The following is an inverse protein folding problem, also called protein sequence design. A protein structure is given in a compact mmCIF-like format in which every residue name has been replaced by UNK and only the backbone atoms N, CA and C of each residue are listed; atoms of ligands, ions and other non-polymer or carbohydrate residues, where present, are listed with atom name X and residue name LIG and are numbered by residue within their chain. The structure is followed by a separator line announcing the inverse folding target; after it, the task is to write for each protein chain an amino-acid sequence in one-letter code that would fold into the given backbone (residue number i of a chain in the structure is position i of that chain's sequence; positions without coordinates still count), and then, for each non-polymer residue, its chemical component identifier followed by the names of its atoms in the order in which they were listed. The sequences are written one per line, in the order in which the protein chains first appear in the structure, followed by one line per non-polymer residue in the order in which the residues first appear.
data_IF_182059004872
#
_entry.id   IF_182059004872
#
_cell.length_a   1.000
_cell.length_b   1.000
_cell.length_c   1.000
_cell.angle_alpha   90.00
_cell.angle_beta   90.00
_cell.angle_gamma   90.00
#
_symmetry.space_group_name_H-M   'P 1'
#
loop_
_entity.id
_entity.type
_entity.pdbx_description
1 polymer ?
#
# COMPACT_ATOMS: atom_id res chain seq x y z
N UNK A 1 18.94 -1.52 7.06
CA UNK A 1 18.47 -0.47 6.21
C UNK A 1 17.51 -0.98 5.57
N UNK A 2 16.45 -0.97 5.56
CA UNK A 2 15.62 -1.15 4.42
C UNK A 2 15.57 -0.83 3.10
N UNK A 3 15.77 -1.76 2.11
CA UNK A 3 15.41 -1.60 1.43
C UNK A 3 14.45 -0.70 0.39
N UNK A 4 14.75 0.48 -0.19
CA UNK A 4 13.55 1.45 -1.14
C UNK A 4 13.45 1.10 -2.24
N UNK A 5 12.13 1.47 -2.74
CA UNK A 5 11.80 1.19 -3.95
C UNK A 5 12.48 2.55 -5.10
N UNK A 6 12.40 2.06 -6.16
CA UNK A 6 12.88 3.14 -7.18
C UNK A 6 12.13 4.34 -7.15
N UNK A 7 12.01 5.58 -7.72
CA UNK A 7 11.07 6.64 -7.72
C UNK A 7 11.34 6.93 -8.45
N UNK A 8 11.93 7.06 -9.87
CA UNK A 8 12.37 7.48 -10.91
C UNK A 8 12.03 6.31 -11.89
N UNK A 9 10.79 5.63 -11.48
CA UNK A 9 10.38 4.60 -12.75
C UNK A 9 9.34 5.47 -13.64
N UNK A 10 8.32 5.47 -14.79
CA UNK A 10 7.15 6.08 -14.98
C UNK A 10 6.10 5.99 -14.62
N UNK A 11 6.03 4.61 -14.26
CA UNK A 11 4.23 4.42 -13.38
C UNK A 11 4.86 5.07 -12.54
N UNK A 12 5.48 4.96 -11.73
CA UNK A 12 5.21 4.64 -10.39
C UNK A 12 5.41 5.90 -9.59
N UNK A 13 6.56 6.62 -10.55
CA UNK A 13 7.36 8.29 -9.78
C UNK A 13 6.21 9.06 -9.14
N UNK A 14 5.24 8.88 -9.63
CA UNK A 14 3.92 9.80 -9.32
C UNK A 14 3.27 9.19 -7.78
N UNK A 15 3.29 7.87 -7.83
CA UNK A 15 2.67 7.30 -7.12
C UNK A 15 3.98 7.81 -5.22
N UNK A 16 4.82 7.50 -5.37
CA UNK A 16 5.89 7.84 -4.25
C UNK A 16 5.94 9.53 -4.06
N UNK A 17 6.44 10.22 -5.13
CA UNK A 17 5.83 11.85 -5.01
C UNK A 17 5.41 11.64 -3.70
N UNK A 18 3.88 11.48 -4.30
CA UNK A 18 2.52 12.07 -3.55
C UNK A 18 2.65 11.18 -2.05
N UNK A 19 3.67 10.16 -1.61
CA UNK A 19 3.77 9.30 -0.22
C UNK A 19 4.69 10.59 0.46
N UNK A 20 5.35 11.52 -0.14
CA UNK A 20 6.16 12.34 0.22
C UNK A 20 5.23 13.31 1.60
N UNK A 21 4.32 13.86 0.51
CA UNK A 21 3.32 14.72 1.01
C UNK A 21 2.18 13.61 2.33
N UNK A 22 2.51 12.11 2.08
CA UNK A 22 1.74 11.57 3.74
C UNK A 22 0.44 11.63 2.24
N UNK A 23 0.46 11.29 1.18
CA UNK A 23 -0.76 10.69 0.16
C UNK A 23 -0.52 9.97 -0.42
N UNK A 24 -2.01 8.64 0.04
CA UNK A 24 -1.87 7.61 -0.54
C UNK A 24 -2.71 7.46 -1.86
N UNK A 25 -1.78 7.65 -3.26
CA UNK A 25 -2.58 8.40 -4.88
C UNK A 25 -3.08 6.81 -4.96
N UNK A 26 -4.14 7.23 -5.79
CA UNK A 26 -4.68 5.94 -6.70
C UNK A 26 -5.44 6.54 -7.45
N UNK A 27 -5.45 5.83 -9.01
CA UNK A 27 -5.75 6.26 -10.46
C UNK A 27 -7.44 6.02 -10.68
N UNK A 28 -8.06 6.45 -11.15
CA UNK A 28 -9.51 6.24 -11.57
C UNK A 28 -9.58 6.58 -13.16
N UNK A 29 -10.28 5.77 -13.60
CA UNK A 29 -10.66 6.01 -15.06
C UNK A 29 -11.97 6.75 -15.26
N UNK A 30 -11.82 8.05 -15.79
CA UNK A 30 -12.79 8.68 -16.16
C UNK A 30 -13.91 8.42 -17.42
N UNK A 31 -13.16 7.53 -17.98
CA UNK A 31 -14.13 6.78 -18.86
C UNK A 31 -15.06 5.71 -18.82
N UNK A 32 -14.18 5.06 -17.45
CA UNK A 32 -15.34 3.31 -16.95
C UNK A 32 -15.59 3.60 -15.91
N UNK A 33 -14.82 4.29 -15.04
CA UNK A 33 -15.06 4.29 -13.55
C UNK A 33 -14.34 3.06 -12.79
N UNK A 34 -13.35 2.48 -13.74
CA UNK A 34 -12.19 1.45 -12.54
C UNK A 34 -11.74 2.66 -12.40
N UNK A 35 -11.58 2.12 -10.74
CA UNK A 35 -10.02 2.09 -9.59
C UNK A 35 -8.97 0.96 -10.05
N UNK A 36 -7.48 1.96 -10.61
CA UNK A 36 -6.51 1.24 -10.86
C UNK A 36 -5.91 1.63 -9.92
N UNK A 37 -5.37 0.61 -9.82
CA UNK A 37 -3.74 0.34 -8.79
C UNK A 37 -3.23 -1.48 -8.88
N UNK A 38 -2.26 -1.50 -8.85
CA UNK A 38 -0.89 0.00 -8.67
C UNK A 38 -1.27 0.85 -10.08
N UNK A 39 -0.06 1.84 -10.12
CA UNK A 39 -0.11 2.80 -10.57
C UNK A 39 0.04 2.41 -12.13
N UNK A 40 -0.32 2.97 -13.72
CA UNK A 40 -0.40 2.35 -14.91
C UNK A 40 -0.43 3.65 -15.66
N UNK A 41 0.02 3.46 -16.89
CA UNK A 41 -0.73 4.24 -17.80
C UNK A 41 -1.96 3.87 -18.91
N UNK A 42 -2.47 3.02 -18.92
CA UNK A 42 -3.58 2.85 -19.38
C UNK A 42 -4.57 1.71 -18.41
N UNK A 43 -5.69 2.04 -18.32
CA UNK A 43 -6.88 1.27 -17.54
C UNK A 43 -6.79 0.04 -17.97
N UNK A 44 -6.71 -0.35 -16.70
CA UNK A 44 -7.27 -2.40 -16.63
C UNK A 44 -7.90 -2.77 -17.10
N UNK A 45 -9.23 -2.25 -16.87
CA UNK A 45 -10.77 -2.64 -17.45
C UNK A 45 -10.85 -2.61 -18.92
N UNK A 46 -10.90 -0.70 -19.21
CA UNK A 46 -10.63 -0.41 -20.66
C UNK A 46 -10.08 -0.30 -21.39
N UNK A 47 -8.79 -0.29 -21.27
CA UNK A 47 -7.28 0.32 -21.95
C UNK A 47 -7.48 1.13 -22.23
N UNK A 48 -8.44 2.48 -21.79
CA UNK A 48 -8.09 3.74 -22.44
C UNK A 48 -6.94 4.64 -21.11
N UNK A 49 -6.70 5.61 -21.97
CA UNK A 49 -5.24 6.82 -20.83
C UNK A 49 -5.93 7.77 -20.26
N UNK A 50 -7.33 7.93 -19.96
CA UNK A 50 -8.11 8.85 -19.15
C UNK A 50 -7.65 8.94 -17.67
N UNK A 51 -6.88 8.31 -17.55
CA UNK A 51 -6.88 8.33 -15.60
C UNK A 51 -6.53 9.47 -14.99
N UNK A 52 -6.85 9.61 -14.07
CA UNK A 52 -6.87 10.82 -13.09
C UNK A 52 -6.29 10.41 -11.31
N UNK A 53 -5.45 11.09 -10.74
CA UNK A 53 -5.01 10.86 -9.68
C UNK A 53 -6.19 11.02 -8.39
N UNK A 54 -6.33 10.30 -7.34
CA UNK A 54 -7.18 10.81 -6.47
C UNK A 54 -6.37 10.11 -5.28
N UNK A 55 -7.01 10.38 -3.96
CA UNK A 55 -6.42 10.72 -2.67
C UNK A 55 -7.37 9.65 -2.05
N UNK A 56 -6.74 8.63 -1.39
CA UNK A 56 -6.94 7.64 -0.17
C UNK A 56 -7.49 7.99 0.99
N UNK A 57 -8.63 7.99 1.80
CA UNK A 57 -8.23 8.56 3.14
C UNK A 57 -7.37 7.40 4.16
N UNK A 58 -7.27 6.21 3.73
CA UNK A 58 -6.37 5.44 4.29
C UNK A 58 -7.00 4.61 4.73
N UNK A 59 -7.73 4.50 5.11
CA UNK A 59 -8.41 3.05 5.63
C UNK A 59 -9.41 2.28 4.58
N UNK A 60 -9.32 0.85 5.58
CA UNK A 60 -9.54 -0.26 4.85
C UNK A 60 -9.95 -1.44 5.64
N UNK A 61 -9.93 -2.37 4.96
CA UNK A 61 -9.64 -3.87 5.74
C UNK A 61 -8.80 -4.81 5.40
N UNK A 62 -8.89 -5.84 6.03
CA UNK A 62 -8.10 -7.06 5.76
C UNK A 62 -8.05 -7.74 4.90
N UNK A 63 -7.94 -7.93 3.57
CA UNK A 63 -8.54 -9.07 2.50
C UNK A 63 -7.86 -10.51 3.21
N UNK A 64 -6.44 -10.37 3.27
CA UNK A 64 -5.79 -11.79 3.63
C UNK A 64 -4.84 -11.09 4.31
N UNK A 65 -4.09 -12.44 4.80
CA UNK A 65 -2.54 -12.15 5.59
C UNK A 65 -2.01 -13.15 5.92
N UNK A 66 -0.29 -12.56 5.87
CA UNK A 66 0.09 -14.43 6.39
C UNK A 66 1.37 -13.72 7.41
N UNK A 67 1.93 -14.54 7.84
CA UNK A 67 2.90 -14.08 9.12
C UNK A 67 4.50 -14.93 8.74
N UNK A 68 5.61 -13.82 8.54
CA UNK A 68 6.83 -14.12 8.18
C UNK A 68 7.03 -14.31 9.48
N UNK A 69 7.69 -15.29 9.17
CA UNK A 69 8.63 -15.49 10.39
C UNK A 69 10.18 -16.25 9.96
N UNK A 70 10.14 -15.87 8.57
CA UNK A 70 12.18 -16.49 8.60
C UNK A 70 12.45 -15.19 7.60
N UNK A 71 13.14 -14.35 7.46
CA UNK A 71 13.87 -13.27 6.42
C UNK A 71 15.18 -13.51 6.05
N UNK A 72 15.90 -13.58 5.13
CA UNK A 72 17.38 -13.18 4.67
C UNK A 72 17.79 -11.94 4.95
N UNK A 73 16.81 -11.11 4.38
CA UNK A 73 17.51 -9.85 4.35
C UNK A 73 17.63 -8.96 5.90
N UNK A 74 18.65 -8.15 6.12
CA UNK A 74 18.91 -8.30 7.65
C UNK A 74 17.99 -7.31 8.48
N UNK A 75 17.34 -6.22 7.48
CA UNK A 75 16.33 -5.65 8.02
C UNK A 75 15.25 -5.94 8.31
N UNK A 76 14.65 -7.02 7.33
CA UNK A 76 13.81 -8.03 7.67
C UNK A 76 13.58 -9.08 8.31
N UNK A 77 14.76 -9.80 8.56
CA UNK A 77 15.47 -10.52 9.60
C UNK A 77 14.97 -10.27 11.44
N UNK A 78 15.33 -8.20 11.44
CA UNK A 78 15.64 -7.92 12.97
C UNK A 78 13.93 -7.91 12.96
N UNK A 79 12.92 -8.58 12.26
CA UNK A 79 11.58 -7.84 12.68
C UNK A 79 10.79 -8.58 12.34
N UNK A 80 11.21 -9.82 12.05
CA UNK A 80 10.44 -11.27 12.23
C UNK A 80 9.61 -11.62 13.71
N UNK A 81 8.51 -12.13 14.09
CA UNK A 81 7.60 -12.15 12.96
C UNK A 81 7.04 -10.98 12.78
N UNK A 82 6.18 -10.87 11.18
CA UNK A 82 4.94 -9.80 11.00
C UNK A 82 4.30 -10.26 10.26
N UNK A 83 3.89 -9.23 10.18
CA UNK A 83 2.68 -9.61 9.08
C UNK A 83 2.32 -9.06 7.75
N UNK A 84 2.05 -9.62 6.65
CA UNK A 84 1.93 -9.17 5.10
C UNK A 84 0.38 -9.47 4.75
N UNK A 85 -0.07 -8.28 4.30
CA UNK A 85 -1.37 -7.94 4.14
C UNK A 85 -1.87 -7.48 3.06
N UNK A 86 -3.06 -8.24 2.23
CA UNK A 86 -3.74 -7.51 1.10
C UNK A 86 -5.18 -6.44 2.06
N UNK A 87 -4.64 -5.71 1.81
CA UNK A 87 -6.06 -4.50 2.09
C UNK A 87 -6.99 -4.01 1.41
N UNK A 88 -7.69 -4.59 1.57
CA UNK A 88 -9.19 -3.28 0.69
C UNK A 88 -9.26 -2.09 1.44
N UNK A 89 -8.76 -1.00 0.35
CA UNK A 89 -9.18 0.20 1.02
C UNK A 89 -10.54 0.49 0.56
N UNK A 90 -11.23 1.62 1.34
CA UNK A 90 -12.72 1.83 1.34
C UNK A 90 -13.11 2.46 -0.45
N UNK A 91 -11.68 2.81 -0.71
CA UNK A 91 -12.25 3.41 -2.24
C UNK A 91 -11.93 2.54 -3.38
N UNK A 92 -11.89 1.30 -2.92
CA UNK A 92 -12.21 -0.11 -3.86
C UNK A 92 -10.75 -0.46 -4.75
N UNK A 93 -9.57 0.20 -4.30
CA UNK A 93 -8.28 -0.36 -4.06
C UNK A 93 -7.52 -1.49 -3.46
N UNK A 94 -6.81 -2.51 -3.97
CA UNK A 94 -6.23 -3.21 -2.78
C UNK A 94 -4.59 -3.31 -2.88
N UNK A 95 -4.05 -2.84 -1.51
CA UNK A 95 -2.55 -2.85 -1.62
C UNK A 95 -2.18 -3.69 -0.69
N UNK A 96 -0.40 -4.52 -1.02
CA UNK A 96 0.21 -5.19 -0.37
C UNK A 96 1.00 -4.23 0.57
N UNK A 97 0.70 -4.89 1.83
CA UNK A 97 1.43 -3.85 2.93
C UNK A 97 2.41 -4.54 4.17
N UNK A 98 2.40 -3.86 5.28
CA UNK A 98 2.34 -4.92 6.38
C UNK A 98 1.70 -4.23 7.34
N UNK A 99 0.94 -5.18 8.55
CA UNK A 99 0.61 -4.35 9.57
C UNK A 99 1.59 -3.80 10.50
N UNK A 100 1.25 -2.99 11.35
CA UNK A 100 2.57 -2.74 12.46
C UNK A 100 1.48 -2.29 13.64
N UNK A 101 2.41 -1.92 14.19
CA UNK A 101 1.54 -1.26 16.08
C UNK A 101 1.22 -2.34 16.60
N UNK A 102 0.96 -3.44 16.10
CA UNK A 102 0.09 -4.86 16.79
C UNK A 102 1.54 -5.77 17.08
N UNK A 103 0.51 -5.93 18.53
CA UNK A 103 1.82 -7.17 19.31
C UNK A 103 1.75 -8.23 19.14
N UNK A 104 0.81 -9.09 18.55
CA UNK A 104 0.66 -10.55 18.38
C UNK A 104 0.20 -11.03 17.03
N UNK A 105 1.11 -10.70 15.53
CA UNK A 105 0.75 -10.83 14.22
C UNK A 105 -0.50 -11.66 14.12
N UNK A 106 -0.39 -12.95 14.88
CA UNK A 106 -1.35 -14.02 15.24
C UNK A 106 -2.88 -13.40 15.63
N UNK A 107 -2.88 -13.01 16.31
CA UNK A 107 -4.23 -12.65 16.43
C UNK A 107 -4.78 -11.68 15.28
N UNK A 108 -4.37 -10.98 14.36
CA UNK A 108 -5.26 -10.83 13.22
C UNK A 108 -6.15 -11.08 12.82
N UNK A 109 -7.09 -10.29 12.28
CA UNK A 109 -8.35 -11.01 11.39
C UNK A 109 -8.13 -10.72 10.07
N UNK A 110 -9.36 -11.62 9.17
CA UNK A 110 -9.70 -11.23 8.37
C UNK A 110 -10.98 -10.09 8.35
N UNK A 111 -11.34 -9.23 7.35
CA UNK A 111 -11.78 -8.23 7.67
C UNK A 111 -11.50 -7.23 8.84
N UNK A 112 -10.62 -7.19 9.59
CA UNK A 112 -10.54 -6.36 10.56
C UNK A 112 -9.85 -5.07 10.03
N UNK A 113 -10.55 -3.71 10.92
CA UNK A 113 -10.24 -2.24 9.57
C UNK A 113 -8.68 -2.03 10.35
N UNK A 114 -8.19 -1.41 9.64
CA UNK A 114 -6.75 -0.81 9.37
C UNK A 114 -6.48 0.34 8.79
N UNK A 115 -6.02 1.15 9.11
CA UNK A 115 -5.68 2.78 8.68
C UNK A 115 -4.21 2.84 8.80
N UNK A 116 -3.78 3.53 7.35
CA UNK A 116 -2.30 3.88 6.67
C UNK A 116 -1.96 4.76 7.99
N UNK A 117 -0.41 4.68 8.14
CA UNK A 117 0.39 5.16 9.00
C UNK A 117 1.89 5.16 8.21
N UNK A 118 2.67 6.30 8.18
CA UNK A 118 3.91 6.67 7.20
C UNK A 118 4.83 6.00 8.23
N UNK A 119 5.64 5.34 7.00
CA UNK A 119 7.06 5.09 7.56
C UNK A 119 8.29 6.55 6.46
N UNK A 120 8.82 7.29 7.75
CA UNK A 120 9.11 8.19 7.18
C UNK A 120 10.97 7.78 6.37
N UNK A 121 10.76 8.43 5.18
CA UNK A 121 12.07 8.29 4.41
C UNK A 121 12.41 9.68 4.22
N UNK A 122 13.75 10.49 3.34
CA UNK A 122 14.28 11.55 2.90
C UNK A 122 13.42 11.42 1.35
N UNK A 123 13.11 10.43 0.42
CA UNK A 123 12.72 10.62 -0.84
C UNK A 123 11.62 10.36 -0.62
N UNK A 124 11.08 9.74 -0.15
CA UNK A 124 10.00 8.90 -0.10
C UNK A 124 8.98 8.26 1.41
N UNK A 125 7.61 8.21 1.47
CA UNK A 125 7.24 7.43 3.22
C UNK A 125 6.75 6.27 2.24
N UNK A 126 6.56 5.24 3.15
CA UNK A 126 6.42 3.72 3.16
C UNK A 126 4.82 4.02 3.66
N UNK A 127 3.76 3.09 2.76
CA UNK A 127 2.73 3.10 3.59
C UNK A 127 2.50 1.84 4.28
N UNK A 128 2.30 1.77 5.28
CA UNK A 128 1.92 0.82 6.52
C UNK A 128 0.45 0.91 6.67
N UNK A 129 0.23 -0.10 7.47
CA UNK A 129 -1.33 -0.02 8.03
C UNK A 129 -1.55 -0.29 9.68
N UNK A 130 -2.12 -0.05 10.38
CA UNK A 130 -1.77 -0.91 11.66
C UNK A 130 -3.70 -0.56 11.81
N UNK A 131 -3.75 -1.98 12.90
CA UNK A 131 -5.58 -1.87 13.30
C UNK A 131 -6.23 -0.68 14.06
N UNK A 132 -7.12 -0.23 14.28
CA UNK A 132 -7.77 1.06 14.50
C UNK A 132 -9.62 0.65 14.81
#
# INVERSE_FOLDING_TARGET
MRPLPRIDELDTAEFWRKTKDKVLGYQHCDDCGTVVFYPRRHCTGCLGANLTWQASNGEGCIYSFSIIRQSYHPFFRARVPFAVAWIDLDEGLRILSNITEVEDPAALEIGQRVAVVWEEHDELNIPLFKPF
#
